data_IF_995595849996
#
_entry.id   IF_995595849996
#
_cell.length_a   1.000
_cell.length_b   1.000
_cell.length_c   1.000
_cell.angle_alpha   90.00
_cell.angle_beta   90.00
_cell.angle_gamma   90.00
#
_symmetry.space_group_name_H-M   'P 1'
#
loop_
_entity.id
_entity.type
_entity.pdbx_description
1 polymer ?
#
# COMPACT_ATOMS: atom_id res chain seq x y z
N UNK A 1 -12.85 4.52 2.91
CA UNK A 1 -11.98 5.16 4.32
C UNK A 1 -10.81 5.18 2.98
N UNK A 2 -9.74 6.82 3.60
CA UNK A 2 -8.60 6.25 3.10
C UNK A 2 -7.45 5.34 2.80
N UNK A 3 -7.52 4.76 4.08
CA UNK A 3 -6.76 3.73 3.79
C UNK A 3 -6.85 2.47 2.67
N UNK A 4 -8.13 1.93 2.45
CA UNK A 4 -8.59 1.29 1.71
C UNK A 4 -8.07 1.66 0.47
N UNK A 5 -8.23 3.24 0.00
CA UNK A 5 -7.88 3.92 -1.16
C UNK A 5 -6.61 4.06 -1.40
N UNK A 6 -6.19 4.63 -0.21
CA UNK A 6 -4.62 3.89 -0.56
C UNK A 6 -4.02 2.61 -0.81
N UNK A 7 -4.22 1.94 0.15
CA UNK A 7 -3.70 0.92 -0.35
C UNK A 7 -4.29 0.36 -2.30
N UNK A 8 -5.91 1.20 -2.90
CA UNK A 8 -5.58 0.21 -4.05
C UNK A 8 -4.88 1.23 -4.62
N UNK A 9 -4.38 2.39 -4.83
CA UNK A 9 -3.56 3.37 -5.63
C UNK A 9 -2.62 2.47 -5.56
N UNK A 10 -1.66 2.13 -4.23
CA UNK A 10 -0.42 1.27 -4.38
C UNK A 10 -0.28 0.42 -4.92
N UNK A 11 -1.35 -0.37 -4.60
CA UNK A 11 -1.68 -1.79 -6.42
C UNK A 11 -1.74 -1.92 -7.27
N UNK A 12 -2.29 -0.34 -7.99
CA UNK A 12 -2.62 0.05 -9.00
C UNK A 12 -1.40 0.45 -8.95
N UNK A 13 -0.40 1.48 -8.52
CA UNK A 13 0.65 2.18 -9.23
C UNK A 13 1.73 0.81 -9.52
N UNK A 14 1.96 -0.52 -8.56
CA UNK A 14 2.56 -1.37 -8.97
C UNK A 14 1.90 -2.33 -10.42
N UNK A 15 0.84 -2.66 -10.13
CA UNK A 15 0.57 -3.04 -11.27
C UNK A 15 0.91 -2.34 -12.79
N UNK A 16 1.14 -1.01 -12.58
CA UNK A 16 1.42 -0.25 -13.60
C UNK A 16 2.99 -0.44 -13.83
N UNK A 17 3.79 -1.02 -12.59
CA UNK A 17 5.47 -0.42 -12.59
C UNK A 17 5.64 0.63 -12.07
N UNK A 18 5.04 1.51 -11.60
CA UNK A 18 5.21 2.87 -10.96
C UNK A 18 5.66 2.24 -9.20
N UNK A 19 6.41 2.23 -9.67
CA UNK A 19 7.35 1.55 -8.01
C UNK A 19 7.68 2.42 -7.12
N UNK A 20 7.61 4.20 -7.77
CA UNK A 20 8.20 5.08 -6.85
C UNK A 20 6.63 5.68 -6.19
N UNK A 21 5.97 5.74 -6.59
CA UNK A 21 4.31 6.04 -6.54
C UNK A 21 4.08 5.33 -5.05
N UNK A 22 4.09 3.88 -5.58
CA UNK A 22 3.95 2.67 -4.36
C UNK A 22 4.78 3.20 -3.46
N UNK A 23 5.82 3.13 -3.19
CA UNK A 23 6.58 3.38 -2.08
C UNK A 23 6.26 4.61 -1.43
N UNK A 24 6.24 5.38 -2.36
CA UNK A 24 5.53 6.86 -1.16
C UNK A 24 4.12 6.80 -0.66
N UNK A 25 2.89 5.82 -1.19
CA UNK A 25 2.06 5.86 -0.40
C UNK A 25 2.60 4.59 0.53
N UNK A 26 3.14 3.67 -0.01
CA UNK A 26 3.23 2.66 1.36
C UNK A 26 3.96 3.90 2.77
N UNK A 27 5.00 4.50 2.31
CA UNK A 27 5.18 5.47 3.58
C UNK A 27 4.90 6.25 4.20
N UNK A 28 3.51 7.10 3.64
CA UNK A 28 2.10 7.40 3.68
C UNK A 28 1.46 6.48 4.79
N UNK A 29 1.25 5.51 4.34
CA UNK A 29 0.40 4.64 5.48
C UNK A 29 0.88 3.95 6.33
N UNK A 30 2.36 4.16 6.82
CA UNK A 30 2.89 3.62 7.74
C UNK A 30 3.11 4.45 8.44
N UNK A 31 3.38 5.93 8.34
CA UNK A 31 3.35 7.07 8.87
C UNK A 31 1.83 7.38 9.80
N UNK A 32 1.06 6.73 9.38
CA UNK A 32 -0.82 6.59 9.51
C UNK A 32 -0.59 5.19 10.77
N UNK A 33 0.19 4.54 10.76
CA UNK A 33 0.63 3.11 11.77
C UNK A 33 -0.11 1.61 11.17
N UNK A 34 -0.13 1.59 9.55
CA UNK A 34 -0.61 0.78 8.65
C UNK A 34 0.60 0.29 8.46
N UNK A 35 0.59 -1.27 8.34
CA UNK A 35 1.61 -1.84 7.80
C UNK A 35 0.79 -3.05 6.96
N UNK A 36 1.78 -3.09 5.93
CA UNK A 36 1.12 -3.61 4.43
C UNK A 36 1.76 -4.73 4.47
N UNK A 37 1.76 -5.97 4.02
CA UNK A 37 2.44 -6.72 2.93
C UNK A 37 2.04 -7.50 2.39
N UNK A 38 2.84 -8.13 1.18
CA UNK A 38 2.25 -8.66 -0.02
C UNK A 38 2.39 -10.33 0.29
N UNK A 39 1.79 -10.91 0.20
CA UNK A 39 1.91 -12.91 0.85
C UNK A 39 1.38 -13.63 -0.37
N UNK A 40 1.79 -14.41 -0.74
CA UNK A 40 0.56 -15.49 -2.03
C UNK A 40 0.15 -14.72 -3.32
N UNK A 41 1.00 -13.40 -3.83
CA UNK A 41 -0.06 -12.54 -4.57
C UNK A 41 -1.42 -12.08 -4.06
N UNK A 42 -1.32 -11.82 -2.36
CA UNK A 42 -2.37 -10.43 -1.54
C UNK A 42 -1.74 -9.69 -1.35
N UNK A 43 -2.41 -8.54 -1.19
CA UNK A 43 -2.33 -7.68 0.19
C UNK A 43 -2.66 -7.76 1.05
N UNK A 44 -1.63 -8.13 2.47
CA UNK A 44 -2.86 -7.77 3.56
C UNK A 44 -2.09 -6.66 4.20
N UNK A 45 -2.71 -6.16 5.40
CA UNK A 45 -2.74 -5.12 6.10
C UNK A 45 -3.49 -5.26 7.59
N UNK A 46 -2.46 -4.46 8.30
CA UNK A 46 -3.12 -4.50 9.82
C UNK A 46 -2.63 -3.31 10.41
N UNK A 47 -3.26 -3.11 11.43
CA UNK A 47 -3.20 -1.57 12.13
C UNK A 47 -1.54 -1.91 13.55
N UNK A 48 -0.89 -1.09 12.96
CA UNK A 48 0.01 -1.22 13.86
C UNK A 48 -0.34 -0.89 15.42
#
# INVERSE_FOLDING_TARGET
DDILEMIALRNKAREDKNYKIADIIRDKLLDKGVLIEDKDGKTIWKLK
#
